data_IF_764061745720
#
_entry.id   IF_764061745720
#
_cell.length_a   1.000
_cell.length_b   1.000
_cell.length_c   1.000
_cell.angle_alpha   90.00
_cell.angle_beta   90.00
_cell.angle_gamma   90.00
#
_symmetry.space_group_name_H-M   'P 1'
#
loop_
_entity.id
_entity.type
_entity.pdbx_description
1 polymer ?
#
# COMPACT_ATOMS: atom_id res chain seq x y z
N UNK A 1 32.08 11.84 -3.78
CA UNK A 1 33.22 10.95 -2.34
C UNK A 1 33.21 12.84 -1.61
N UNK A 2 34.15 13.64 -1.91
CA UNK A 2 34.74 14.77 -0.93
C UNK A 2 33.72 15.72 -0.78
N UNK A 3 32.33 15.77 -2.05
CA UNK A 3 31.42 17.00 -1.48
C UNK A 3 30.29 16.50 -0.83
N UNK A 4 30.07 14.78 -1.04
CA UNK A 4 28.97 13.93 -0.29
C UNK A 4 29.36 14.11 1.31
N UNK A 5 30.35 13.68 1.32
CA UNK A 5 30.88 14.12 2.85
C UNK A 5 30.66 15.06 3.64
N UNK A 6 31.09 16.35 2.91
CA UNK A 6 30.77 17.72 3.39
C UNK A 6 29.41 17.72 3.64
N UNK A 7 27.98 17.35 2.91
CA UNK A 7 26.90 17.51 3.09
C UNK A 7 26.32 16.92 4.44
N UNK A 8 27.13 15.46 3.92
CA UNK A 8 26.86 14.72 5.35
C UNK A 8 26.62 15.47 6.68
N UNK A 9 28.42 15.86 7.14
CA UNK A 9 28.81 16.75 8.50
C UNK A 9 27.85 17.85 8.48
N UNK A 10 27.69 18.81 7.34
CA UNK A 10 26.80 19.89 7.59
C UNK A 10 25.33 19.60 7.79
N UNK A 11 24.75 18.41 7.44
CA UNK A 11 23.66 17.62 8.17
C UNK A 11 23.34 17.29 9.27
N UNK A 12 24.58 16.87 9.61
CA UNK A 12 24.71 15.99 11.28
C UNK A 12 24.70 17.37 12.00
N UNK A 13 25.97 18.52 12.13
CA UNK A 13 26.69 19.56 12.42
C UNK A 13 25.02 20.69 13.20
N UNK A 14 24.21 20.48 11.93
CA UNK A 14 22.93 21.68 11.98
C UNK A 14 22.22 20.47 12.80
N UNK A 15 21.69 19.68 12.62
CA UNK A 15 20.87 18.21 13.45
C UNK A 15 21.33 18.20 15.12
N UNK A 16 22.90 18.35 15.38
CA UNK A 16 23.35 19.09 16.64
C UNK A 16 22.71 20.03 17.31
N UNK A 17 22.89 21.32 16.07
CA UNK A 17 22.31 22.47 16.82
C UNK A 17 20.64 22.73 16.98
N UNK A 18 19.96 21.80 16.81
CA UNK A 18 18.76 21.66 17.18
C UNK A 18 18.25 21.57 18.85
N UNK A 19 17.25 22.07 19.48
CA UNK A 19 17.22 21.78 20.83
C UNK A 19 16.70 20.08 20.75
N UNK A 20 17.22 19.52 22.35
CA UNK A 20 16.86 17.99 22.20
C UNK A 20 15.51 17.36 22.16
N UNK A 21 14.13 18.07 22.55
CA UNK A 21 13.28 17.60 22.47
C UNK A 21 12.83 18.00 20.71
N UNK A 22 13.40 18.69 20.09
CA UNK A 22 13.26 19.23 18.62
C UNK A 22 13.74 18.13 17.35
N UNK A 23 15.00 17.86 18.20
CA UNK A 23 15.86 16.68 17.80
C UNK A 23 15.08 15.39 17.86
N UNK A 24 14.75 14.59 19.23
CA UNK A 24 13.85 13.63 19.70
C UNK A 24 12.30 13.85 18.54
N UNK A 25 11.49 14.78 18.48
CA UNK A 25 10.02 14.61 17.37
C UNK A 25 10.66 14.74 15.94
N UNK A 26 12.06 15.47 15.55
CA UNK A 26 12.24 14.86 14.27
C UNK A 26 12.72 13.30 13.75
N UNK A 27 13.65 12.62 14.82
CA UNK A 27 13.79 11.56 14.84
C UNK A 27 12.33 10.64 14.45
N UNK A 28 10.99 10.73 15.51
CA UNK A 28 10.23 10.44 15.38
C UNK A 28 9.19 10.22 14.43
N UNK A 29 9.17 11.28 14.04
CA UNK A 29 8.47 11.76 12.46
C UNK A 29 8.98 10.50 11.17
N UNK A 30 10.03 11.05 11.08
CA UNK A 30 10.83 10.49 9.89
C UNK A 30 10.78 8.76 10.20
N UNK A 31 10.92 8.40 11.47
CA UNK A 31 10.39 6.51 11.99
C UNK A 31 9.13 6.81 11.46
N UNK A 32 8.41 7.18 11.79
CA UNK A 32 6.80 7.43 11.64
C UNK A 32 6.66 7.15 10.16
N UNK A 33 7.48 7.73 9.28
CA UNK A 33 7.16 8.43 7.72
C UNK A 33 6.48 9.41 7.06
N UNK A 34 6.80 10.34 7.65
CA UNK A 34 6.00 11.86 7.73
C UNK A 34 6.60 12.50 6.35
N UNK A 35 5.82 13.20 5.43
CA UNK A 35 6.55 13.71 4.22
C UNK A 35 7.69 14.62 5.13
N UNK A 36 9.06 14.46 4.66
CA UNK A 36 10.05 15.50 4.63
C UNK A 36 9.73 17.10 4.02
N UNK A 37 8.75 17.37 3.18
CA UNK A 37 8.64 18.74 3.29
C UNK A 37 7.30 19.10 4.17
N UNK A 38 6.44 18.62 5.00
CA UNK A 38 5.72 19.18 5.84
C UNK A 38 6.63 18.98 6.99
N UNK A 39 7.50 18.52 7.75
CA UNK A 39 8.62 18.23 8.53
C UNK A 39 8.92 19.76 8.52
N UNK A 40 9.67 19.85 7.54
CA UNK A 40 10.57 21.25 7.34
C UNK A 40 9.71 22.71 7.12
N UNK A 41 8.37 22.44 7.09
CA UNK A 41 7.55 23.34 7.06
C UNK A 41 7.08 23.94 9.14
N UNK A 42 6.95 22.38 9.20
CA UNK A 42 6.87 22.85 10.60
C UNK A 42 7.78 23.34 11.38
N UNK A 43 9.30 22.81 11.01
CA UNK A 43 10.31 23.49 11.88
C UNK A 43 10.55 24.88 11.13
N UNK A 44 10.21 25.42 10.44
CA UNK A 44 10.24 26.55 9.95
C UNK A 44 9.39 27.81 10.56
N UNK A 45 7.97 27.04 10.47
CA UNK A 45 7.30 27.82 11.25
C UNK A 45 7.62 28.02 13.35
N UNK A 46 8.29 27.60 13.39
CA UNK A 46 8.96 27.36 14.65
C UNK A 46 10.31 27.94 14.73
N UNK A 47 10.59 28.83 13.92
CA UNK A 47 12.13 29.27 13.68
C UNK A 47 13.12 28.36 13.37
N UNK A 48 12.83 27.17 13.10
CA UNK A 48 14.58 26.45 12.71
C UNK A 48 14.21 26.85 11.17
N UNK A 49 14.64 27.84 10.26
CA UNK A 49 15.21 28.45 9.41
C UNK A 49 16.27 27.28 8.58
N UNK A 50 15.85 26.88 7.25
CA UNK A 50 17.17 26.55 6.64
C UNK A 50 17.49 27.77 6.34
N UNK A 51 19.79 27.51 6.92
CA UNK A 51 20.37 28.22 6.05
C UNK A 51 20.41 28.69 4.62
N UNK A 52 19.80 29.44 3.67
CA UNK A 52 19.97 29.88 2.26
C UNK A 52 21.21 29.34 1.93
N UNK A 53 21.83 28.10 2.08
CA UNK A 53 22.91 28.17 0.57
C UNK A 53 22.86 28.54 -0.03
N UNK A 54 22.90 29.48 -0.59
CA UNK A 54 23.28 29.81 -1.97
C UNK A 54 24.35 28.94 -3.11
N UNK A 55 23.69 27.52 -2.52
CA UNK A 55 24.59 26.70 -3.87
C UNK A 55 23.46 25.92 -3.66
N UNK A 56 22.75 26.47 -5.08
CA UNK A 56 21.73 25.89 -6.28
C UNK A 56 22.69 24.29 -6.31
N UNK A 57 22.57 23.55 -5.72
CA UNK A 57 23.50 21.97 -6.25
C UNK A 57 22.68 21.74 -7.13
N UNK A 58 23.36 22.13 -7.92
CA UNK A 58 22.66 21.47 -9.32
C UNK A 58 22.17 19.67 -8.74
N UNK A 59 21.45 19.50 -8.61
CA UNK A 59 20.82 18.09 -8.84
C UNK A 59 21.71 17.47 -9.92
N UNK A 60 22.40 16.64 -9.42
CA UNK A 60 23.18 16.07 -10.80
C UNK A 60 22.16 15.81 -12.34
N UNK A 61 22.11 16.49 -12.93
CA UNK A 61 21.38 16.87 -14.47
C UNK A 61 21.06 15.45 -15.04
N UNK A 62 20.55 14.29 -14.26
CA UNK A 62 20.65 12.77 -14.77
C UNK A 62 19.38 12.90 -14.44
N UNK A 63 18.86 13.23 -13.12
CA UNK A 63 17.27 13.01 -12.70
C UNK A 63 15.86 14.32 -13.48
N UNK A 64 16.83 15.35 -14.03
CA UNK A 64 15.91 16.18 -14.83
C UNK A 64 15.77 15.73 -16.04
N UNK A 65 16.57 14.44 -16.21
CA UNK A 65 16.10 14.26 -17.98
C UNK A 65 15.22 12.50 -18.46
N UNK A 66 14.70 12.40 -16.82
CA UNK A 66 13.86 11.16 -17.09
C UNK A 66 12.34 11.47 -16.74
N UNK A 67 11.30 11.21 -16.99
CA UNK A 67 10.06 11.40 -16.86
C UNK A 67 9.97 10.64 -15.60
N UNK A 68 8.87 10.81 -14.62
CA UNK A 68 8.18 10.21 -13.37
C UNK A 68 8.08 8.91 -13.59
N UNK A 69 7.00 8.18 -15.00
CA UNK A 69 6.91 7.48 -15.20
C UNK A 69 7.84 6.97 -15.34
N UNK A 70 8.80 6.94 -16.17
CA UNK A 70 10.13 5.83 -16.95
C UNK A 70 11.14 6.10 -15.12
N UNK A 71 11.04 7.07 -14.46
CA UNK A 71 11.92 6.88 -13.45
C UNK A 71 11.55 5.73 -12.39
N UNK A 72 9.52 5.65 -11.82
CA UNK A 72 9.20 4.90 -11.22
C UNK A 72 9.65 3.34 -12.05
N UNK A 73 9.53 3.40 -13.24
CA UNK A 73 9.59 1.86 -13.88
C UNK A 73 10.87 1.13 -13.12
N UNK A 74 12.35 2.25 -13.32
CA UNK A 74 13.16 1.96 -13.25
C UNK A 74 13.64 1.88 -11.67
N UNK A 75 12.96 2.40 -11.26
CA UNK A 75 13.14 1.93 -9.19
C UNK A 75 12.40 0.55 -9.31
N UNK A 76 11.30 0.12 -9.77
CA UNK A 76 10.92 -0.93 -9.64
C UNK A 76 11.49 -2.18 -10.09
N UNK A 77 12.17 -2.27 -11.32
CA UNK A 77 13.17 -3.17 -11.95
C UNK A 77 14.85 -3.39 -11.01
N UNK A 78 14.19 -2.28 -10.61
CA UNK A 78 16.14 -2.30 -9.57
C UNK A 78 15.91 -2.66 -8.25
N UNK A 79 14.26 -2.63 -7.70
CA UNK A 79 13.50 -2.99 -6.45
C UNK A 79 13.45 -4.15 -6.69
N UNK A 80 12.76 -4.65 -7.56
CA UNK A 80 12.43 -6.32 -8.19
C UNK A 80 13.80 -7.18 -8.22
N UNK A 81 15.18 -6.85 -8.30
CA UNK A 81 16.29 -7.26 -8.86
C UNK A 81 16.75 -7.59 -10.22
N UNK A 82 15.80 -7.21 -11.25
CA UNK A 82 16.74 -7.07 -12.58
C UNK A 82 17.81 -6.63 -12.82
N UNK A 83 18.72 -7.18 -13.72
CA UNK A 83 20.27 -6.93 -14.34
C UNK A 83 20.12 -5.55 -15.04
N UNK A 84 20.84 -4.59 -14.82
CA UNK A 84 21.00 -3.12 -15.50
C UNK A 84 20.64 -3.20 -16.58
N UNK A 85 21.73 -4.17 -17.43
CA UNK A 85 21.48 -3.85 -18.93
C UNK A 85 20.29 -4.47 -19.80
N UNK A 86 19.10 -5.30 -18.89
CA UNK A 86 18.20 -5.51 -19.18
C UNK A 86 17.00 -4.19 -19.17
N UNK A 87 17.44 -3.25 -18.03
CA UNK A 87 16.50 -2.06 -17.08
C UNK A 87 16.91 -1.49 -18.36
N UNK A 88 18.11 -0.78 -18.66
CA UNK A 88 18.66 -0.29 -19.63
C UNK A 88 17.50 -0.42 -21.60
N UNK A 89 17.95 -1.74 -21.58
CA UNK A 89 17.17 -2.74 -23.09
C UNK A 89 15.85 -2.36 -23.06
N UNK A 90 15.00 -2.35 -21.61
CA UNK A 90 13.90 -1.92 -21.74
C UNK A 90 13.18 -0.46 -22.12
N UNK A 91 14.28 0.23 -21.18
CA UNK A 91 13.85 1.87 -21.33
C UNK A 91 14.48 2.40 -22.72
N UNK A 92 15.57 1.67 -23.36
CA UNK A 92 15.47 2.16 -24.98
C UNK A 92 14.72 1.86 -25.74
N UNK A 93 13.95 0.71 -25.37
CA UNK A 93 12.84 0.60 -26.53
C UNK A 93 11.67 1.41 -26.30
N UNK A 94 11.58 2.23 -25.27
CA UNK A 94 10.36 3.22 -24.78
C UNK A 94 11.12 4.74 -25.36
N UNK A 95 11.97 4.51 -26.11
CA UNK A 95 12.46 5.91 -26.66
C UNK A 95 13.68 6.39 -26.11
N UNK A 96 13.83 6.22 -24.58
CA UNK A 96 14.75 7.20 -23.47
C UNK A 96 16.36 6.32 -24.51
N UNK A 97 17.20 7.76 -23.69
CA UNK A 97 18.65 7.81 -24.17
C UNK A 97 18.85 6.74 -22.95
N UNK A 98 19.43 5.55 -23.36
CA UNK A 98 21.05 4.64 -22.44
C UNK A 98 21.56 5.52 -21.84
N UNK A 99 22.05 6.78 -21.82
CA UNK A 99 23.03 7.11 -21.37
C UNK A 99 22.79 7.49 -20.01
N UNK A 100 21.39 8.36 -20.30
CA UNK A 100 20.70 9.08 -19.18
C UNK A 100 20.14 8.04 -18.48
N UNK A 101 19.55 6.74 -18.62
CA UNK A 101 19.29 5.33 -17.66
C UNK A 101 20.03 4.75 -16.88
N UNK A 102 21.54 4.96 -17.54
CA UNK A 102 22.77 4.56 -16.61
C UNK A 102 23.34 5.34 -15.47
N UNK A 103 22.99 6.68 -15.96
CA UNK A 103 23.37 7.93 -14.84
C UNK A 103 22.42 7.62 -13.68
N UNK A 104 20.93 7.78 -14.33
CA UNK A 104 19.85 7.62 -13.08
C UNK A 104 20.21 6.04 -12.28
N UNK A 105 20.48 5.25 -13.03
CA UNK A 105 20.94 3.75 -11.81
C UNK A 105 21.99 4.44 -11.42
N UNK A 106 23.14 4.52 -11.83
CA UNK A 106 24.53 4.99 -11.14
C UNK A 106 23.56 5.89 -9.55
N UNK A 107 23.27 6.69 -9.65
CA UNK A 107 23.11 8.09 -8.99
C UNK A 107 22.08 7.30 -8.01
N UNK A 108 20.96 6.58 -8.42
CA UNK A 108 19.78 5.99 -7.46
C UNK A 108 20.82 4.99 -6.32
N UNK A 109 21.76 3.57 -6.77
CA UNK A 109 22.53 3.10 -5.99
C UNK A 109 23.19 3.77 -5.31
N UNK A 110 23.62 5.29 -5.45
CA UNK A 110 24.65 5.48 -4.46
C UNK A 110 23.86 6.29 -3.47
N UNK A 111 22.34 6.66 -3.73
CA UNK A 111 21.85 7.10 -2.64
C UNK A 111 21.23 6.26 -1.29
N UNK A 112 21.28 7.03 -0.13
CA UNK A 112 20.90 6.42 1.21
C UNK A 112 19.31 6.20 1.05
N UNK A 113 18.78 6.81 0.51
CA UNK A 113 17.36 6.25 0.40
C UNK A 113 16.82 5.28 -0.41
N UNK A 114 17.89 5.38 -1.55
CA UNK A 114 17.51 3.77 -2.20
C UNK A 114 18.05 2.47 -1.88
N UNK A 115 18.98 2.42 -0.78
CA UNK A 115 19.58 1.61 -0.02
C UNK A 115 18.43 1.47 1.39
N UNK A 116 17.32 2.14 1.79
CA UNK A 116 16.77 2.03 2.74
C UNK A 116 15.85 1.69 1.91
N UNK A 117 14.89 1.87 1.11
CA UNK A 117 13.86 1.03 -0.11
C UNK A 117 14.90 0.01 0.02
N UNK A 118 15.41 -0.45 -0.65
CA UNK A 118 15.90 -2.01 -0.77
C UNK A 118 15.89 -2.78 0.22
N UNK A 119 15.96 -2.63 1.91
CA UNK A 119 15.79 -2.73 2.89
C UNK A 119 14.93 -3.52 3.02
N UNK A 120 13.74 -2.21 3.43
CA UNK A 120 12.25 -2.61 2.79
C UNK A 120 11.78 -3.30 2.12
N UNK A 121 12.02 -3.08 0.91
CA UNK A 121 11.88 -4.40 -0.11
C UNK A 121 12.12 -5.76 0.08
N UNK A 122 13.33 -6.16 0.90
CA UNK A 122 13.87 -7.42 0.93
C UNK A 122 13.13 -7.82 2.59
N UNK A 123 13.05 -7.17 3.44
CA UNK A 123 11.31 -7.48 4.25
C UNK A 123 9.76 -7.52 3.57
N UNK A 124 9.82 -7.12 2.85
CA UNK A 124 8.63 -7.63 2.28
C UNK A 124 8.22 -8.45 1.59
N UNK A 125 9.93 -8.65 0.47
CA UNK A 125 10.01 -10.05 -0.14
C UNK A 125 9.66 -11.30 1.05
N UNK A 126 10.39 -11.06 2.22
CA UNK A 126 10.73 -12.35 2.83
C UNK A 126 9.14 -12.68 3.49
N UNK A 127 8.63 -11.05 4.11
CA UNK A 127 7.20 -11.88 4.36
C UNK A 127 6.16 -12.21 3.53
N UNK A 128 6.29 -11.95 2.30
CA UNK A 128 5.50 -12.66 0.98
C UNK A 128 5.92 -14.14 0.49
N UNK A 129 7.16 -14.05 0.46
CA UNK A 129 7.74 -15.70 1.10
C UNK A 129 7.07 -16.72 1.39
N UNK A 130 7.02 -16.00 2.80
CA UNK A 130 6.65 -16.69 4.02
C UNK A 130 5.26 -17.10 3.82
N UNK A 131 4.49 -15.92 3.40
CA UNK A 131 2.93 -16.42 3.17
C UNK A 131 2.95 -17.31 1.84
N UNK A 132 4.15 -17.72 0.66
CA UNK A 132 3.59 -18.19 -0.40
C UNK A 132 4.11 -20.04 0.03
N UNK A 133 5.45 -20.09 1.71
CA UNK A 133 5.59 -21.22 2.02
C UNK A 133 4.41 -21.76 2.80
N UNK A 134 3.74 -20.68 3.39
CA UNK A 134 2.84 -21.39 4.49
C UNK A 134 1.74 -21.80 3.60
N UNK A 135 1.59 -21.25 1.98
CA UNK A 135 0.52 -21.57 0.96
C UNK A 135 0.65 -23.21 0.60
N UNK A 136 2.05 -22.96 0.28
CA UNK A 136 2.40 -24.53 -0.23
C UNK A 136 2.11 -25.46 0.76
N UNK A 137 2.73 -25.04 2.46
CA UNK A 137 2.45 -26.12 3.27
C UNK A 137 0.90 -26.72 3.26
N UNK A 138 -0.15 -25.90 3.13
CA UNK A 138 -1.38 -25.87 3.28
C UNK A 138 -1.79 -26.74 2.34
N UNK A 139 -1.58 -26.83 1.21
CA UNK A 139 -1.11 -27.26 -0.81
C UNK A 139 -1.42 -28.88 0.11
N UNK A 140 -0.29 -29.55 0.56
CA UNK A 140 -0.01 -31.04 1.19
C UNK A 140 -1.13 -31.17 1.72
N UNK A 141 -2.45 -30.31 2.76
CA UNK A 141 -3.42 -31.20 2.93
C UNK A 141 -4.41 -31.58 2.17
N UNK A 142 -5.29 -32.37 2.85
CA UNK A 142 -6.15 -32.97 2.01
C UNK A 142 -7.71 -32.15 1.89
N UNK A 143 -8.07 -31.84 0.90
CA UNK A 143 -8.98 -30.88 0.28
C UNK A 143 -9.00 -29.34 0.55
N UNK A 144 -7.41 -29.03 0.29
CA UNK A 144 -7.28 -27.73 0.10
C UNK A 144 -7.77 -26.81 -1.23
N UNK A 145 -8.01 -27.75 -2.55
CA UNK A 145 -8.90 -27.09 -3.16
C UNK A 145 -10.27 -26.92 -2.86
N UNK A 146 -10.87 -27.16 -1.93
CA UNK A 146 -12.45 -27.45 -1.50
C UNK A 146 -12.46 -26.94 -0.24
N UNK A 147 -13.78 -26.04 -0.35
CA UNK A 147 -13.93 -25.68 1.32
C UNK A 147 -15.15 -26.31 1.55
N UNK A 148 -15.04 -26.87 2.84
CA UNK A 148 -15.64 -28.05 3.45
C UNK A 148 -17.22 -27.46 3.70
N UNK A 149 -18.28 -28.01 4.08
CA UNK A 149 -19.59 -27.22 4.18
C UNK A 149 -20.42 -28.66 5.40
N UNK A 150 -19.84 -27.81 6.95
CA UNK A 150 -19.79 -28.81 7.94
C UNK A 150 -21.78 -28.02 8.69
N UNK A 151 -21.79 -28.51 10.09
CA UNK A 151 -22.65 -27.70 10.66
C UNK A 151 -22.09 -27.48 11.77
N UNK A 152 -22.85 -26.42 12.02
CA UNK A 152 -21.91 -25.02 12.92
C UNK A 152 -21.60 -25.98 14.33
N UNK A 153 -20.27 -26.26 14.50
CA UNK A 153 -19.26 -26.89 15.92
C UNK A 153 -19.28 -26.00 16.63
N UNK A 154 -18.85 -26.64 17.92
CA UNK A 154 -18.67 -25.50 19.39
C UNK A 154 -17.81 -24.48 18.86
N UNK A 155 -17.90 -23.46 19.48
CA UNK A 155 -16.83 -22.90 19.74
C UNK A 155 -15.37 -22.91 19.22
N UNK A 156 -15.10 -24.08 20.30
CA UNK A 156 -13.50 -24.56 20.48
C UNK A 156 -12.72 -25.05 19.51
N UNK A 157 -13.68 -26.00 18.50
CA UNK A 157 -13.72 -26.83 17.75
C UNK A 157 -13.39 -25.76 16.48
N UNK A 158 -14.43 -25.21 16.17
CA UNK A 158 -13.95 -24.13 15.25
C UNK A 158 -13.11 -23.13 15.56
N UNK A 159 -12.32 -22.96 16.09
CA UNK A 159 -11.43 -22.15 17.17
C UNK A 159 -10.10 -22.56 16.56
N UNK A 160 -9.77 -24.13 17.04
CA UNK A 160 -8.88 -24.69 16.89
C UNK A 160 -8.59 -25.65 15.16
N UNK A 161 -9.74 -26.13 14.60
CA UNK A 161 -10.04 -26.30 13.39
C UNK A 161 -9.56 -25.62 11.80
N UNK A 162 -10.71 -24.25 12.42
CA UNK A 162 -10.41 -23.55 10.85
C UNK A 162 -10.28 -22.23 11.25
N UNK A 163 -10.48 -21.20 12.39
CA UNK A 163 -10.03 -19.56 12.77
C UNK A 163 -8.41 -19.70 12.81
N UNK A 164 -8.09 -20.73 13.97
CA UNK A 164 -6.39 -20.71 13.90
C UNK A 164 -5.60 -20.65 13.07
N UNK A 165 -6.30 -21.85 12.20
CA UNK A 165 -5.41 -22.43 11.34
C UNK A 165 -5.97 -21.64 9.43
N UNK A 166 -6.32 -20.29 9.53
CA UNK A 166 -6.72 -19.32 8.95
C UNK A 166 -7.44 -20.07 7.54
N UNK A 167 -8.25 -21.43 8.26
CA UNK A 167 -8.44 -22.39 6.74
C UNK A 167 -10.15 -22.00 6.68
N UNK A 168 -10.50 -21.65 5.34
CA UNK A 168 -11.87 -20.92 5.12
C UNK A 168 -12.36 -22.07 5.39
N UNK A 169 -14.03 -22.06 5.50
CA UNK A 169 -15.46 -23.26 5.90
C UNK A 169 -16.38 -22.74 5.88
N UNK A 170 -17.53 -23.10 5.22
CA UNK A 170 -19.09 -23.08 5.21
C UNK A 170 -19.48 -23.41 6.36
N UNK A 171 -20.42 -22.77 7.12
CA UNK A 171 -21.11 -23.11 8.44
C UNK A 171 -22.61 -23.25 7.97
N UNK A 172 -22.79 -24.62 7.75
CA UNK A 172 -24.38 -24.71 7.96
C UNK A 172 -25.24 -24.54 9.01
N UNK A 173 -26.51 -24.35 8.72
CA UNK A 173 -27.08 -23.92 10.06
C UNK A 173 -27.45 -23.14 11.36
N UNK A 174 -25.95 -22.45 11.27
CA UNK A 174 -25.86 -21.95 12.23
C UNK A 174 -26.73 -20.25 12.74
N UNK A 175 -27.65 -20.07 11.62
CA UNK A 175 -28.33 -19.14 11.89
C UNK A 175 -30.05 -19.75 11.55
N UNK A 176 -30.17 -20.91 11.92
CA UNK A 176 -32.13 -21.75 11.95
C UNK A 176 -32.68 -21.27 12.77
N UNK A 177 -32.26 -20.41 14.03
CA UNK A 177 -32.90 -19.64 14.91
C UNK A 177 -33.38 -18.45 14.55
N UNK A 178 -32.96 -17.77 13.52
CA UNK A 178 -33.48 -16.51 13.10
C UNK A 178 -34.59 -16.14 12.47
N UNK A 179 -35.33 -15.63 13.07
CA UNK A 179 -36.84 -15.23 12.38
C UNK A 179 -36.44 -14.75 10.75
N UNK A 180 -35.37 -13.72 10.46
CA UNK A 180 -35.18 -13.43 9.23
C UNK A 180 -35.08 -14.68 8.43
N UNK A 181 -34.57 -15.64 8.35
CA UNK A 181 -35.01 -16.84 7.69
C UNK A 181 -36.34 -17.17 6.81
N UNK A 182 -37.29 -16.74 8.06
CA UNK A 182 -38.85 -16.93 7.48
C UNK A 182 -39.84 -15.03 7.25
N UNK A 183 -38.98 -14.34 7.59
CA UNK A 183 -39.50 -13.13 7.76
C UNK A 183 -39.20 -12.11 6.14
N UNK A 184 -37.79 -12.53 5.61
CA UNK A 184 -36.84 -11.46 5.28
C UNK A 184 -36.78 -12.03 3.69
N UNK A 185 -38.20 -11.36 2.87
CA UNK A 185 -38.81 -11.43 1.65
C UNK A 185 -38.62 -9.46 0.98
N UNK A 186 -38.66 -9.64 -0.15
CA UNK A 186 -39.24 -8.18 -0.90
C UNK A 186 -40.00 -7.54 -0.19
N UNK A 187 -41.21 -8.11 -0.28
CA UNK A 187 -42.35 -7.25 0.10
C UNK A 187 -42.16 -7.19 1.47
N UNK A 188 -41.95 -7.73 2.30
CA UNK A 188 -41.42 -7.69 3.84
C UNK A 188 -41.05 -6.13 4.61
N UNK A 189 -39.67 -6.40 3.38
CA UNK A 189 -38.47 -4.94 3.56
C UNK A 189 -39.32 -3.53 2.46
N UNK A 190 -39.97 -3.91 1.46
CA UNK A 190 -41.17 -2.75 1.41
C UNK A 190 -41.83 -2.14 2.45
N UNK A 191 -42.59 -3.25 2.84
CA UNK A 191 -44.15 -2.96 3.62
C UNK A 191 -42.69 -2.19 5.40
N UNK A 192 -41.93 -3.00 5.92
CA UNK A 192 -41.36 -2.23 7.17
C UNK A 192 -40.91 -1.69 7.16
N UNK A 193 -39.78 -1.56 5.99
CA UNK A 193 -38.73 -0.42 5.82
C UNK A 193 -38.45 0.31 4.39
N UNK A 194 -39.65 0.12 3.38
CA UNK A 194 -39.93 0.87 2.12
C UNK A 194 -39.57 1.91 2.05
N UNK A 195 -39.37 2.83 3.03
CA UNK A 195 -39.97 4.47 3.29
C UNK A 195 -37.89 4.59 3.41
N UNK A 196 -37.24 3.95 4.01
CA UNK A 196 -36.14 3.86 4.78
C UNK A 196 -35.12 4.30 3.49
N UNK A 197 -33.87 5.03 3.54
CA UNK A 197 -33.31 5.31 3.31
C UNK A 197 -31.93 4.41 3.24
N UNK A 198 -31.50 3.74 1.96
CA UNK A 198 -30.33 2.52 1.83
C UNK A 198 -29.60 2.83 1.03
N UNK A 199 -27.99 2.90 1.46
CA UNK A 199 -27.48 2.86 0.45
C UNK A 199 -26.32 2.14 -0.31
N UNK A 200 -26.72 2.18 -1.61
CA UNK A 200 -26.30 0.87 -2.84
C UNK A 200 -25.23 1.33 -3.34
N UNK A 201 -24.43 0.78 -4.01
CA UNK A 201 -23.03 0.75 -4.91
C UNK A 201 -23.68 0.28 -6.43
N UNK A 202 -23.96 1.77 -6.65
CA UNK A 202 -24.58 1.13 -8.77
C UNK A 202 -23.68 0.93 -9.12
N UNK A 203 -23.57 0.22 -10.48
CA UNK A 203 -22.77 0.01 -11.68
C UNK A 203 -21.35 -0.66 -11.32
N UNK A 204 -20.94 -1.16 -10.56
CA UNK A 204 -20.27 -2.27 -10.24
C UNK A 204 -19.76 -3.27 -11.47
N UNK A 205 -20.54 -3.62 -12.11
CA UNK A 205 -20.04 -4.40 -13.45
C UNK A 205 -19.47 -3.63 -13.99
N UNK A 206 -19.54 -2.17 -14.39
CA UNK A 206 -19.34 -0.89 -15.11
C UNK A 206 -17.82 -0.71 -15.10
N UNK A 207 -17.20 -0.61 -13.95
CA UNK A 207 -15.96 -0.20 -13.83
C UNK A 207 -15.28 -0.93 -12.83
N UNK A 208 -14.08 -1.55 -13.36
CA UNK A 208 -13.20 -2.19 -13.05
C UNK A 208 -12.25 -2.18 -11.98
N UNK A 209 -12.02 -0.22 -11.18
CA UNK A 209 -11.94 -0.13 -10.22
C UNK A 209 -12.65 0.51 -9.28
N UNK A 210 -14.38 -0.58 -9.34
CA UNK A 210 -15.28 0.11 -8.07
C UNK A 210 -15.03 -0.20 -7.16
N UNK A 211 -13.97 -0.68 -6.16
CA UNK A 211 -13.32 -0.57 -4.82
C UNK A 211 -13.07 0.63 -4.51
N UNK A 212 -11.83 1.11 -5.22
CA UNK A 212 -11.50 2.65 -5.29
C UNK A 212 -12.52 3.59 -5.67
N UNK A 213 -13.43 3.54 -6.59
CA UNK A 213 -14.27 4.26 -6.64
C UNK A 213 -15.83 4.25 -5.81
N UNK A 214 -16.00 3.48 -5.66
CA UNK A 214 -16.62 3.26 -4.61
C UNK A 214 -17.44 4.42 -4.15
N UNK A 215 -16.76 5.67 -3.72
CA UNK A 215 -17.26 6.83 -2.88
C UNK A 215 -18.32 7.40 -3.68
N UNK A 216 -17.70 7.50 -5.53
CA UNK A 216 -18.20 8.12 -6.57
C UNK A 216 -19.61 6.89 -6.56
N UNK A 217 -19.60 6.07 -6.81
CA UNK A 217 -20.47 4.71 -7.26
C UNK A 217 -21.96 4.32 -6.03
N UNK A 218 -21.36 5.19 -4.73
CA UNK A 218 -22.27 5.07 -3.83
C UNK A 218 -23.76 5.97 -4.19
N UNK A 219 -25.02 5.89 -4.16
CA UNK A 219 -26.26 6.62 -4.12
C UNK A 219 -26.91 5.64 -2.39
N UNK A 220 -27.95 6.67 -2.13
CA UNK A 220 -28.88 7.07 -1.66
C UNK A 220 -29.83 6.70 -2.34
N UNK A 221 -30.84 5.35 -1.72
CA UNK A 221 -32.01 5.11 -2.53
C UNK A 221 -33.34 4.73 -1.61
N UNK A 222 -34.34 4.77 -1.65
CA UNK A 222 -35.62 4.05 -1.20
C UNK A 222 -35.26 3.04 -1.02
N UNK A 223 -35.47 2.01 0.28
CA UNK A 223 -35.61 0.78 0.47
C UNK A 223 -36.64 -0.19 -0.98
N UNK A 224 -37.48 0.48 -0.94
CA UNK A 224 -38.72 0.12 -2.17
C UNK A 224 -38.08 0.23 -3.35
N UNK A 225 -37.52 1.41 -3.69
CA UNK A 225 -37.11 1.76 -4.98
C UNK A 225 -35.96 0.77 -5.28
N UNK A 226 -35.09 -0.14 -4.48
CA UNK A 226 -34.35 -1.20 -4.56
C UNK A 226 -34.60 -2.18 -4.78
N UNK A 227 -36.10 -2.81 -4.20
CA UNK A 227 -36.96 -3.85 -4.50
C UNK A 227 -37.69 -3.98 -5.89
N UNK A 228 -38.06 -2.79 -6.47
CA UNK A 228 -38.48 -2.59 -7.90
C UNK A 228 -37.56 -3.21 -8.95
N UNK A 229 -36.24 -2.38 -8.65
CA UNK A 229 -35.23 -2.54 -9.36
C UNK A 229 -34.07 -3.85 -10.03
N UNK A 230 -34.51 -5.12 -9.29
CA UNK A 230 -33.36 -6.13 -9.28
C UNK A 230 -34.25 -7.41 -8.13
#
# INVERSE_FOLDING_TARGET
>A
MRMEQETQQYAEQWFQQLPAPWQSWLQDNIERGCDPNELAVVLEKNGFRRQDTSMATAMPTAVQALSSAVQEHILQCLLGGDHHDQIITSCVKMGVSSVAVRQFIEVTLSSVSYQYLQKTQHQLNKRNWLMACLDQLAQLGDGYQTVPRIDTPPYQEFLRQFYSQHRPVILKNGIRHWNALQKWHPDYFADRVGHEQIEVQMDRQQDQNFEVNSPKLKQKILMKDFDERF
#
